data_IF_860345867435
#
_entry.id   IF_860345867435
#
_cell.length_a   1.000
_cell.length_b   1.000
_cell.length_c   1.000
_cell.angle_alpha   90.00
_cell.angle_beta   90.00
_cell.angle_gamma   90.00
#
_symmetry.space_group_name_H-M   'P 1'
#
loop_
_entity.id
_entity.type
_entity.pdbx_description
1 polymer ?
#
# COMPACT_ATOMS: atom_id res chain seq x y z
N UNK A 1 6.14 19.17 5.26
CA UNK A 1 5.54 18.00 3.79
C UNK A 1 5.20 19.39 2.68
N UNK A 2 5.87 19.43 1.57
CA UNK A 2 5.19 20.04 0.62
C UNK A 2 3.53 19.72 0.49
N UNK A 3 3.09 20.52 -0.15
CA UNK A 3 1.92 20.62 -0.52
C UNK A 3 1.23 20.25 -2.09
N UNK A 4 0.30 19.72 -2.68
CA UNK A 4 0.68 19.55 -4.30
C UNK A 4 0.72 20.74 -4.99
N UNK A 5 0.37 21.97 -4.59
CA UNK A 5 0.50 23.21 -5.23
C UNK A 5 2.10 24.11 -5.10
N UNK A 6 2.66 23.42 -4.28
CA UNK A 6 4.05 24.03 -4.14
C UNK A 6 4.94 22.97 -5.33
N UNK A 7 4.46 21.76 -5.76
CA UNK A 7 5.37 21.26 -6.82
C UNK A 7 5.10 21.68 -7.97
N UNK A 8 3.57 22.01 -7.89
CA UNK A 8 2.84 22.47 -9.37
C UNK A 8 3.57 24.39 -9.38
N UNK A 9 3.65 24.93 -8.40
CA UNK A 9 4.66 26.57 -8.98
C UNK A 9 5.82 26.34 -9.17
N UNK A 10 6.60 25.04 -8.29
CA UNK A 10 7.64 25.02 -8.72
C UNK A 10 8.29 24.36 -10.05
N UNK A 11 7.30 23.35 -10.49
CA UNK A 11 7.43 23.23 -12.41
C UNK A 11 6.66 24.57 -13.00
N UNK A 12 5.87 25.16 -13.01
CA UNK A 12 5.42 26.29 -13.80
C UNK A 12 6.35 27.53 -13.74
N UNK A 13 7.60 27.49 -12.54
CA UNK A 13 8.68 28.50 -12.54
C UNK A 13 9.47 28.15 -13.31
N UNK A 14 9.96 26.78 -13.65
CA UNK A 14 10.88 26.61 -14.34
C UNK A 14 10.92 26.15 -15.80
N UNK A 15 9.74 25.76 -16.02
CA UNK A 15 9.29 25.43 -17.74
C UNK A 15 8.31 26.51 -18.23
N UNK A 16 7.78 27.38 -17.41
CA UNK A 16 6.93 28.53 -18.28
C UNK A 16 5.56 27.96 -18.68
N UNK A 17 5.28 26.44 -18.48
CA UNK A 17 3.88 25.45 -18.81
C UNK A 17 2.58 25.83 -17.53
N UNK A 18 1.41 25.99 -18.40
CA UNK A 18 0.32 25.61 -17.44
C UNK A 18 0.32 24.38 -16.65
N UNK A 19 0.22 24.37 -15.32
CA UNK A 19 0.39 23.65 -14.40
C UNK A 19 -0.88 22.96 -13.62
N UNK A 20 -1.37 21.86 -14.11
CA UNK A 20 -2.90 21.28 -12.98
C UNK A 20 -2.54 20.90 -12.27
N UNK A 21 -3.09 21.28 -10.80
CA UNK A 21 -3.15 19.92 -9.82
C UNK A 21 -4.23 19.49 -9.41
N UNK A 22 -4.68 17.85 -9.43
CA UNK A 22 -5.17 16.74 -8.93
C UNK A 22 -4.60 16.13 -7.34
N UNK A 23 -5.41 16.61 -6.30
CA UNK A 23 -5.59 16.37 -5.23
C UNK A 23 -7.26 14.98 -4.78
N UNK A 24 -6.52 14.03 -4.90
CA UNK A 24 -7.52 12.84 -4.93
C UNK A 24 -7.79 12.73 -3.38
N UNK A 25 -7.22 12.71 -2.49
CA UNK A 25 -7.76 12.69 -0.84
C UNK A 25 -8.32 11.65 -0.79
N UNK A 26 -9.54 11.20 0.14
CA UNK A 26 -10.44 10.25 0.24
C UNK A 26 -10.97 9.20 -0.83
N UNK A 27 -10.83 9.26 -2.03
CA UNK A 27 -11.48 8.89 -2.61
C UNK A 27 -10.73 7.42 -3.27
N UNK A 28 -9.30 7.64 -2.67
CA UNK A 28 -8.59 6.22 -2.91
C UNK A 28 -8.97 5.47 -1.99
N UNK A 29 -10.04 5.84 -0.73
CA UNK A 29 -10.11 4.55 0.70
C UNK A 29 -11.65 4.41 0.10
N UNK A 30 -12.08 4.38 -0.87
CA UNK A 30 -13.76 4.10 -1.00
C UNK A 30 -13.83 2.88 -2.79
N UNK A 31 -15.10 2.81 -3.38
CA UNK A 31 -14.82 1.82 -4.28
C UNK A 31 -15.47 0.60 -3.96
N UNK A 32 -15.88 -0.14 -5.09
CA UNK A 32 -15.80 -1.96 -4.85
C UNK A 32 -14.53 -2.16 -5.02
N UNK A 33 -14.19 -2.99 -4.15
CA UNK A 33 -12.96 -4.13 -3.83
C UNK A 33 -12.60 -4.74 -5.13
N UNK A 34 -11.59 -4.51 -5.47
CA UNK A 34 -10.93 -5.54 -6.73
C UNK A 34 -10.96 -6.76 -6.76
N UNK A 35 -10.95 -8.04 -7.61
CA UNK A 35 -10.52 -9.52 -7.70
C UNK A 35 -10.19 -9.92 -6.84
N UNK A 36 -8.70 -9.46 -6.78
CA UNK A 36 -7.47 -9.46 -6.16
C UNK A 36 -7.96 -9.34 -4.30
N UNK A 37 -8.78 -7.93 -4.12
CA UNK A 37 -8.67 -7.44 -2.57
C UNK A 37 -10.10 -8.61 -2.13
N UNK A 38 -10.71 -9.14 -3.10
CA UNK A 38 -11.78 -9.62 -2.66
C UNK A 38 -11.30 -11.36 -2.04
N UNK A 39 -10.62 -12.00 -2.75
CA UNK A 39 -10.06 -13.11 -2.80
C UNK A 39 -8.89 -13.56 -1.75
N UNK A 40 -7.44 -12.36 -1.65
CA UNK A 40 -7.05 -12.01 -0.47
C UNK A 40 -7.67 -12.00 0.94
N UNK A 41 -8.78 -10.88 0.98
CA UNK A 41 -9.68 -10.83 1.78
C UNK A 41 -10.56 -12.17 2.69
N UNK A 42 -10.99 -13.08 1.55
CA UNK A 42 -11.45 -14.75 1.96
C UNK A 42 -10.42 -15.16 2.53
N UNK A 43 -8.85 -15.39 1.78
CA UNK A 43 -8.38 -16.15 2.40
C UNK A 43 -7.59 -15.80 3.92
N UNK A 44 -7.63 -14.30 3.75
CA UNK A 44 -6.94 -13.70 5.24
C UNK A 44 -8.29 -14.37 6.08
N UNK A 45 -9.39 -13.89 6.31
CA UNK A 45 -10.10 -14.23 6.98
C UNK A 45 -10.57 -15.61 7.39
N UNK A 46 -10.44 -16.71 6.34
CA UNK A 46 -10.39 -18.07 6.99
C UNK A 46 -9.08 -18.59 7.65
N UNK A 47 -7.97 -17.96 7.70
CA UNK A 47 -6.65 -18.66 8.01
C UNK A 47 -7.00 -17.73 8.99
N UNK A 48 -7.51 -16.72 9.38
CA UNK A 48 -7.21 -16.02 11.09
C UNK A 48 -8.26 -17.37 11.89
N UNK A 49 -9.37 -17.42 11.35
CA UNK A 49 -10.54 -17.81 12.17
C UNK A 49 -9.50 -19.67 12.10
N UNK A 50 -8.73 -20.16 11.25
CA UNK A 50 -8.00 -21.52 11.77
C UNK A 50 -6.77 -21.05 13.25
N UNK A 51 -6.40 -19.89 12.52
CA UNK A 51 -4.86 -19.72 13.57
C UNK A 51 -5.28 -19.87 14.98
N UNK A 52 -6.64 -19.11 15.21
CA UNK A 52 -7.44 -18.71 16.43
C UNK A 52 -8.47 -20.19 17.31
N UNK A 53 -8.85 -20.60 16.15
CA UNK A 53 -9.05 -22.29 16.37
C UNK A 53 -8.28 -23.45 17.01
N UNK A 54 -6.18 -22.99 16.12
CA UNK A 54 -5.33 -23.76 17.12
C UNK A 54 -4.84 -23.23 18.16
N UNK A 55 -5.26 -22.06 19.00
CA UNK A 55 -5.01 -21.56 19.98
C UNK A 55 -4.21 -20.60 19.77
N UNK A 56 -3.70 -19.80 18.85
CA UNK A 56 -2.76 -18.83 18.70
C UNK A 56 -3.63 -17.43 18.71
N UNK A 57 -2.97 -17.04 19.64
CA UNK A 57 -3.58 -15.58 20.01
C UNK A 57 -2.15 -13.96 19.98
N UNK A 58 -2.78 -13.45 19.19
CA UNK A 58 -2.04 -11.94 19.44
C UNK A 58 -0.95 -11.94 17.76
N UNK A 59 -1.47 -12.25 16.72
CA UNK A 59 -0.85 -12.39 15.72
C UNK A 59 -1.79 -11.66 14.58
N UNK A 60 -0.98 -11.29 14.08
CA UNK A 60 -1.86 -11.07 12.32
C UNK A 60 -1.25 -11.82 11.66
N UNK A 61 -2.12 -11.94 9.95
CA UNK A 61 -1.51 -12.88 9.57
C UNK A 61 -1.87 -12.25 8.33
N UNK A 62 -1.13 -12.50 7.14
CA UNK A 62 -0.48 -12.36 5.69
C UNK A 62 -0.33 -13.23 4.83
N UNK A 63 -0.09 -12.25 3.97
CA UNK A 63 0.25 -13.06 2.71
C UNK A 63 1.83 -12.88 2.21
N UNK A 64 2.68 -13.85 2.14
CA UNK A 64 3.85 -13.93 1.53
C UNK A 64 4.51 -14.81 0.61
N UNK A 65 4.90 -14.38 -0.96
CA UNK A 65 5.50 -15.65 -1.88
C UNK A 65 4.25 -16.18 -2.31
N UNK A 66 2.72 -15.88 -2.24
CA UNK A 66 1.86 -16.78 -1.88
C UNK A 66 1.68 -17.49 -1.09
N UNK A 67 2.41 -17.56 -0.56
CA UNK A 67 1.92 -18.78 1.51
C UNK A 67 1.11 -17.54 1.97
N UNK A 68 0.11 -18.14 2.81
CA UNK A 68 -0.31 -17.80 4.31
C UNK A 68 0.19 -18.11 5.24
N UNK A 69 0.84 -16.53 6.29
CA UNK A 69 1.55 -16.95 7.33
C UNK A 69 1.09 -16.01 8.60
N UNK A 70 1.43 -16.48 9.58
CA UNK A 70 1.31 -16.03 11.06
C UNK A 70 2.77 -14.79 11.57
N UNK A 71 2.41 -13.62 11.83
CA UNK A 71 3.47 -12.60 12.79
C UNK A 71 3.18 -12.48 13.99
N UNK A 72 3.76 -12.09 15.12
CA UNK A 72 3.55 -11.28 16.07
C UNK A 72 3.07 -10.24 15.82
N UNK A 73 1.71 -10.04 16.85
CA UNK A 73 1.50 -8.56 16.38
C UNK A 73 2.14 -7.65 16.61
N UNK A 74 3.03 -7.58 18.23
CA UNK A 74 4.06 -6.70 18.67
C UNK A 74 5.20 -5.99 17.32
N UNK A 75 5.19 -7.50 16.30
CA UNK A 75 6.37 -7.37 15.24
C UNK A 75 5.22 -6.63 14.15
N UNK A 76 4.30 -7.14 14.32
CA UNK A 76 3.60 -6.48 12.90
C UNK A 76 3.38 -5.04 13.08
N UNK A 77 2.87 -3.76 14.06
CA UNK A 77 2.55 -2.62 14.23
C UNK A 77 4.15 -1.97 14.08
N UNK A 78 5.81 -2.36 13.69
CA UNK A 78 6.42 -1.73 13.54
C UNK A 78 6.98 -1.02 12.33
N UNK A 79 7.22 0.08 12.57
CA UNK A 79 7.86 0.82 10.90
C UNK A 79 8.15 -0.15 10.25
N UNK A 80 8.21 -0.21 8.69
CA UNK A 80 8.70 -1.14 8.00
C UNK A 80 9.72 -0.20 6.71
N UNK A 81 10.40 -0.43 6.56
CA UNK A 81 10.93 0.44 5.53
C UNK A 81 10.81 -0.21 4.63
N UNK A 82 10.05 0.70 3.48
CA UNK A 82 9.46 -0.27 1.61
C UNK A 82 10.45 -0.18 1.05
N UNK A 83 11.34 -0.62 0.51
CA UNK A 83 12.24 -1.01 -0.69
C UNK A 83 11.46 -0.69 -1.93
N UNK A 84 11.55 0.38 -2.78
CA UNK A 84 10.72 0.80 -3.58
C UNK A 84 11.94 1.40 -5.06
N UNK A 85 13.73 1.09 -4.62
CA UNK A 85 14.45 1.39 -5.49
C UNK A 85 14.72 1.05 -6.85
N UNK A 86 13.86 -0.45 -7.07
CA UNK A 86 13.86 -1.50 -8.04
C UNK A 86 12.53 -0.53 -9.61
N UNK A 87 11.64 -0.41 -8.68
CA UNK A 87 10.43 0.07 -9.30
C UNK A 87 10.66 1.85 -9.73
N UNK A 88 11.56 2.76 -9.20
CA UNK A 88 11.76 3.92 -9.45
C UNK A 88 12.61 3.51 -10.45
N UNK A 89 13.64 3.16 -10.46
CA UNK A 89 14.57 2.57 -11.68
C UNK A 89 13.77 2.10 -12.94
N UNK A 90 12.85 1.14 -12.87
CA UNK A 90 11.75 1.02 -13.93
C UNK A 90 11.13 1.92 -14.52
N UNK A 91 10.80 2.83 -13.20
CA UNK A 91 10.14 4.03 -14.03
C UNK A 91 10.90 5.04 -14.88
N UNK A 92 11.70 5.37 -14.21
CA UNK A 92 12.85 6.35 -15.19
C UNK A 92 13.31 5.75 -16.25
N UNK A 93 13.34 4.17 -16.74
CA UNK A 93 13.69 3.88 -18.21
C UNK A 93 12.54 3.59 -19.02
N UNK A 94 10.88 3.66 -18.28
CA UNK A 94 9.84 3.54 -19.08
C UNK A 94 9.43 4.31 -19.60
N UNK A 95 9.96 5.97 -19.10
CA UNK A 95 9.33 6.78 -19.18
C UNK A 95 10.53 7.85 -19.80
#
# INVERSE_FOLDING_TARGET
KAKARDVADAIARITGLETRVAVLGHIQRGGRPTVTDRILAARLGNYAVKVLKDGLTDYCVGLKDEELFTLPLEIAIQPKKIDVEKYYALIKELA
#
